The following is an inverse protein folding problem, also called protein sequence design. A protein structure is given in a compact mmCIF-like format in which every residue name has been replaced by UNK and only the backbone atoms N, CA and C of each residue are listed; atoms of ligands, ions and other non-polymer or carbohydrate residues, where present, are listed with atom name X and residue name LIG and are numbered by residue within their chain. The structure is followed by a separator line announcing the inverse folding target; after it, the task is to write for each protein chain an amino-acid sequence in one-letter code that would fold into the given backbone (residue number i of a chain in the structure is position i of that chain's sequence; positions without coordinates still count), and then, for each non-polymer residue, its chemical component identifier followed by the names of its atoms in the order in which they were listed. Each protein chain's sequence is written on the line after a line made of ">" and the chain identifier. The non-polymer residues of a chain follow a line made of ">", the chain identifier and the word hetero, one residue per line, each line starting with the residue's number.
data_IF_913550036386
#
_entry.id   IF_913550036386
#
_cell.length_a   1.000
_cell.length_b   1.000
_cell.length_c   1.000
_cell.angle_alpha   90.00
_cell.angle_beta   90.00
_cell.angle_gamma   90.00
#
_symmetry.space_group_name_H-M   'P 1'
#
loop_
_entity.id
_entity.type
_entity.pdbx_description
1 polymer ?
#
# COMPACT_ATOMS: atom_id res chain seq x y z
N UNK A 1 15.01 53.31 21.96
CA UNK A 1 13.59 52.40 21.95
C UNK A 1 13.32 51.30 20.34
N UNK A 2 14.27 50.43 20.51
CA UNK A 2 14.45 49.39 21.28
C UNK A 2 13.07 48.69 21.48
N UNK A 3 12.50 48.14 20.94
CA UNK A 3 11.68 46.49 20.99
C UNK A 3 11.47 45.71 19.55
N UNK A 4 12.03 44.69 19.69
CA UNK A 4 11.92 43.28 19.12
C UNK A 4 11.37 42.70 17.89
N UNK A 5 12.26 42.77 16.67
CA UNK A 5 12.11 41.96 15.92
C UNK A 5 12.36 40.30 16.14
N UNK A 6 11.66 39.60 16.71
CA UNK A 6 11.36 38.56 16.75
C UNK A 6 10.86 38.04 16.02
N UNK A 7 11.50 37.46 14.86
CA UNK A 7 11.29 36.63 13.99
C UNK A 7 11.51 34.96 14.59
N UNK A 8 10.34 34.60 15.21
CA UNK A 8 10.43 33.04 15.66
C UNK A 8 10.11 32.69 14.32
N UNK A 9 11.29 31.79 13.62
CA UNK A 9 11.35 30.34 13.27
C UNK A 9 10.65 29.34 13.61
N UNK A 10 9.61 29.57 13.06
CA UNK A 10 8.75 28.32 13.35
C UNK A 10 9.07 27.52 12.07
N UNK A 11 10.14 26.20 12.86
CA UNK A 11 10.23 24.77 12.13
C UNK A 11 9.26 24.37 10.99
N UNK A 12 9.01 24.66 10.33
CA UNK A 12 7.95 24.03 10.25
C UNK A 12 8.24 22.28 9.56
N UNK A 13 7.94 21.72 10.83
CA UNK A 13 8.27 20.13 10.66
C UNK A 13 7.05 19.62 9.34
N UNK A 14 7.64 19.09 8.26
CA UNK A 14 6.75 18.84 7.90
C UNK A 14 7.11 17.44 7.28
N UNK A 15 6.02 16.88 8.52
CA UNK A 15 5.44 15.78 8.75
C UNK A 15 4.46 15.56 7.16
N UNK A 16 5.45 14.71 6.30
CA UNK A 16 5.65 14.13 5.39
C UNK A 16 4.58 13.33 5.44
N UNK A 17 2.97 13.45 5.60
CA UNK A 17 1.91 12.73 5.66
C UNK A 17 1.77 11.39 5.20
N UNK A 18 2.74 10.18 5.75
CA UNK A 18 2.98 8.90 4.96
C UNK A 18 1.06 8.84 4.37
N UNK A 19 0.90 8.48 2.84
CA UNK A 19 -0.41 8.89 2.28
C UNK A 19 -1.14 7.73 2.48
N UNK A 20 -2.47 7.81 3.81
CA UNK A 20 -2.81 7.26 4.18
C UNK A 20 -3.06 6.03 3.54
N UNK A 21 -2.88 4.75 3.65
CA UNK A 21 -2.78 4.18 2.52
C UNK A 21 -4.09 3.48 2.60
N UNK A 22 -4.96 3.49 1.19
CA UNK A 22 -5.59 2.75 1.03
C UNK A 22 -5.87 1.31 1.42
N UNK A 23 -7.07 0.62 2.34
CA UNK A 23 -6.49 -0.89 3.13
C UNK A 23 -6.07 -1.72 2.39
N UNK A 24 -4.61 -2.04 2.62
CA UNK A 24 -4.46 -2.98 2.12
C UNK A 24 -5.02 -4.41 2.01
N UNK A 25 -4.75 -5.22 1.15
CA UNK A 25 -5.22 -6.74 1.35
C UNK A 25 -4.17 -7.49 1.44
N UNK A 26 -4.25 -8.94 2.06
CA UNK A 26 -2.63 -9.22 2.54
C UNK A 26 -3.24 -10.61 2.12
N UNK A 27 -3.34 -11.09 0.90
CA UNK A 27 -3.57 -12.33 0.40
C UNK A 27 -2.68 -14.06 1.42
N UNK A 28 -3.81 -14.70 1.90
CA UNK A 28 -3.13 -15.55 2.55
C UNK A 28 -3.61 -17.05 2.05
N UNK A 29 -4.12 -16.91 0.99
CA UNK A 29 -4.25 -18.28 0.33
C UNK A 29 -4.29 -18.54 -1.53
N UNK A 30 -4.03 -19.04 -2.20
CA UNK A 30 -3.97 -19.34 -3.35
C UNK A 30 -5.62 -18.73 -4.18
N UNK A 31 -5.83 -18.50 -5.04
CA UNK A 31 -7.35 -18.06 -5.66
C UNK A 31 -7.78 -17.07 -4.56
N UNK A 32 -7.22 -16.34 -4.18
CA UNK A 32 -8.10 -15.08 -3.38
C UNK A 32 -8.54 -13.98 -4.73
N UNK A 33 -9.79 -14.18 -4.18
CA UNK A 33 -10.52 -12.84 -5.10
C UNK A 33 -10.21 -11.63 -5.01
N UNK A 34 -10.73 -10.63 -5.60
CA UNK A 34 -10.44 -9.00 -5.63
C UNK A 34 -11.42 -8.38 -6.39
N UNK A 35 -12.11 -7.79 -6.01
CA UNK A 35 -12.63 -6.68 -6.82
C UNK A 35 -12.16 -5.28 -6.71
N UNK A 36 -13.08 -4.38 -7.49
CA UNK A 36 -12.20 -2.85 -7.75
C UNK A 36 -10.83 -2.20 -7.80
N UNK A 37 -11.01 -1.10 -6.80
CA UNK A 37 -9.63 -0.86 -6.33
C UNK A 37 -8.94 -1.48 -5.54
N UNK A 38 -7.86 -2.40 -5.63
CA UNK A 38 -7.69 -3.44 -4.47
C UNK A 38 -6.28 -2.67 -4.57
N UNK A 39 -5.29 -2.98 -3.32
CA UNK A 39 -3.86 -2.63 -2.78
C UNK A 39 -3.78 -3.99 -2.20
N UNK A 40 -2.05 -4.26 -2.82
CA UNK A 40 -2.06 -5.44 -2.08
C UNK A 40 -1.16 -4.93 -1.36
N UNK A 41 -0.78 -5.79 -0.16
CA UNK A 41 0.26 -5.18 1.11
C UNK A 41 1.98 -5.44 0.98
N UNK A 42 2.52 -4.07 0.88
CA UNK A 42 3.75 -4.65 0.29
C UNK A 42 4.59 -5.85 1.27
N UNK A 43 5.45 -6.45 0.40
CA UNK A 43 5.92 -7.53 1.35
C UNK A 43 6.37 -9.16 0.19
N UNK A 44 7.00 -10.11 1.53
CA UNK A 44 7.19 -11.21 0.27
C UNK A 44 6.20 -12.41 0.41
N UNK A 45 5.88 -13.07 -0.55
CA UNK A 45 3.96 -13.78 -0.06
C UNK A 45 4.58 -14.92 -0.63
N UNK A 46 4.86 -16.01 0.25
CA UNK A 46 4.94 -17.41 -0.58
C UNK A 46 3.72 -18.15 -0.35
N UNK A 47 2.74 -18.09 -1.30
CA UNK A 47 1.50 -18.53 -1.61
C UNK A 47 1.48 -20.44 -1.28
N UNK A 48 1.95 -21.30 -0.49
CA UNK A 48 1.59 -22.62 -0.64
C UNK A 48 0.62 -22.90 -1.93
N UNK A 49 1.07 -23.24 -2.75
CA UNK A 49 -0.10 -23.42 -3.83
C UNK A 49 0.65 -24.99 -4.37
N UNK A 50 0.14 -26.12 -3.44
CA UNK A 50 0.21 -27.68 -3.95
C UNK A 50 -0.38 -28.26 -5.29
N UNK A 51 -1.08 -26.84 -6.24
CA UNK A 51 -1.43 -27.37 -7.77
C UNK A 51 -0.59 -25.65 -8.31
N UNK A 52 0.23 -25.57 -8.01
CA UNK A 52 1.13 -24.52 -9.04
C UNK A 52 0.58 -23.45 -9.63
N UNK A 53 -0.79 -22.98 -9.31
CA UNK A 53 -1.41 -22.04 -9.63
C UNK A 53 -0.80 -20.60 -9.66
N UNK A 54 -0.76 -20.54 -8.24
CA UNK A 54 0.28 -19.14 -8.38
C UNK A 54 -0.74 -17.78 -8.75
N UNK A 55 -2.04 -17.53 -8.81
CA UNK A 55 -2.74 -16.91 -9.32
C UNK A 55 -3.50 -15.91 -9.00
N UNK A 56 -3.24 -14.44 -8.80
CA UNK A 56 -4.46 -13.72 -8.01
C UNK A 56 -5.70 -13.63 -9.22
N UNK A 57 -6.76 -13.59 -8.78
CA UNK A 57 -7.95 -14.07 -9.76
C UNK A 57 -8.69 -12.71 -9.27
N UNK A 58 -8.59 -11.39 -10.98
CA UNK A 58 -9.64 -10.53 -11.03
C UNK A 58 -10.83 -11.19 -11.19
N UNK A 59 -11.97 -10.48 -10.17
CA UNK A 59 -13.07 -11.53 -10.19
C UNK A 59 -13.78 -10.11 -10.94
N UNK A 60 -14.13 -9.13 -11.17
CA UNK A 60 -14.26 -8.15 -12.10
C UNK A 60 -13.21 -7.59 -13.65
N UNK A 61 -14.21 -6.94 -14.22
CA UNK A 61 -14.18 -5.89 -15.28
C UNK A 61 -13.55 -4.73 -14.75
N UNK A 62 -12.27 -3.76 -15.02
CA UNK A 62 -12.05 -2.63 -14.53
C UNK A 62 -11.43 -2.59 -12.69
N UNK A 63 -11.28 -4.54 -12.32
CA UNK A 63 -10.25 -4.18 -11.24
C UNK A 63 -8.99 -3.78 -11.61
N UNK A 64 -8.09 -2.80 -10.59
CA UNK A 64 -7.14 -2.44 -10.20
C UNK A 64 -5.95 -2.69 -9.50
N UNK A 65 -5.23 -3.74 -9.23
CA UNK A 65 -4.44 -4.44 -8.80
C UNK A 65 -3.09 -3.55 -8.27
N UNK A 66 -2.46 -2.80 -7.38
CA UNK A 66 -1.63 -2.15 -7.28
C UNK A 66 -0.99 -3.24 -6.41
N UNK A 67 0.34 -3.65 -7.15
CA UNK A 67 1.53 -4.76 -6.31
C UNK A 67 2.54 -3.99 -5.90
N UNK A 68 2.40 -2.37 -6.12
CA UNK A 68 3.85 -1.86 -5.54
C UNK A 68 4.37 -2.54 -4.81
N UNK A 69 5.70 -3.02 -4.37
CA UNK A 69 6.45 -3.38 -3.35
C UNK A 69 6.13 -4.79 -3.05
N UNK A 70 5.43 -5.63 -3.59
CA UNK A 70 5.17 -6.81 -3.83
C UNK A 70 6.43 -7.90 -4.77
N UNK A 71 6.66 -9.50 -3.71
CA UNK A 71 7.40 -9.92 -4.45
C UNK A 71 6.72 -11.18 -4.26
N UNK A 72 6.67 -11.92 -5.21
CA UNK A 72 5.53 -13.31 -5.80
C UNK A 72 6.92 -14.32 -5.91
N UNK A 73 6.88 -15.27 -4.46
CA UNK A 73 8.15 -16.60 -4.94
C UNK A 73 7.11 -17.81 -4.45
#
# INVERSE_FOLDING_TARGET
>A
MSTFFLVVLHAAIVVAGVPEAAPCVRPTRAGTQVQGEVRICPGRYRIADPSERGVIIAASSGTRIDLTGVVLE
#
